data_IF_193908445782
#
_entry.id   IF_193908445782
#
_cell.length_a   1.000
_cell.length_b   1.000
_cell.length_c   1.000
_cell.angle_alpha   90.00
_cell.angle_beta   90.00
_cell.angle_gamma   90.00
#
_symmetry.space_group_name_H-M   'P 1'
#
loop_
_entity.id
_entity.type
_entity.pdbx_description
1 polymer ?
#
# COMPACT_ATOMS: atom_id res chain seq x y z
N UNK A 1 -1.93 43.21 20.39
CA UNK A 1 -0.71 41.83 20.76
C UNK A 1 -1.77 41.24 21.71
N UNK A 2 -2.29 41.39 23.13
CA UNK A 2 -2.60 40.29 23.43
C UNK A 2 -3.22 38.96 22.74
N UNK A 3 -4.27 39.49 22.31
CA UNK A 3 -5.21 39.04 21.94
C UNK A 3 -5.04 38.07 20.66
N UNK A 4 -4.13 38.42 19.77
CA UNK A 4 -3.16 38.04 18.83
C UNK A 4 -2.32 36.83 19.43
N UNK A 5 -1.87 36.91 20.61
CA UNK A 5 -1.02 36.07 21.21
C UNK A 5 -1.62 34.98 21.56
N UNK A 6 -2.95 35.22 22.03
CA UNK A 6 -4.17 34.02 22.92
C UNK A 6 -4.23 33.19 21.50
N UNK A 7 -4.98 34.05 20.24
CA UNK A 7 -5.32 33.21 18.78
C UNK A 7 -4.03 32.51 18.38
N UNK A 8 -2.77 33.12 18.43
CA UNK A 8 -1.71 32.13 17.89
C UNK A 8 -1.56 30.81 19.01
N UNK A 9 -1.47 31.23 20.27
CA UNK A 9 -1.41 29.88 21.03
C UNK A 9 -2.82 29.05 21.04
N UNK A 10 -3.78 29.74 20.88
CA UNK A 10 -5.03 28.73 20.40
C UNK A 10 -5.23 27.55 18.95
N UNK A 11 -4.03 28.17 18.14
CA UNK A 11 -3.84 27.93 16.75
C UNK A 11 -2.90 26.76 16.89
N UNK A 12 -2.00 27.16 17.66
CA UNK A 12 -0.77 26.04 17.95
C UNK A 12 -1.11 24.46 18.54
N UNK A 13 -2.33 25.18 19.35
CA UNK A 13 -2.94 23.69 20.45
C UNK A 13 -3.70 22.92 19.30
N UNK A 14 -4.88 23.50 18.52
CA UNK A 14 -6.05 23.31 17.73
C UNK A 14 -4.58 22.40 16.37
N UNK A 15 -3.73 22.88 16.37
CA UNK A 15 -2.50 22.13 15.29
C UNK A 15 -1.78 20.40 16.13
N UNK A 16 -1.79 20.97 17.03
CA UNK A 16 -1.08 19.90 17.90
C UNK A 16 -2.26 18.87 18.34
N UNK A 17 -3.31 18.93 18.50
CA UNK A 17 -4.29 17.75 18.48
C UNK A 17 -4.70 16.81 17.02
N UNK A 18 -4.88 18.49 16.42
CA UNK A 18 -4.94 17.49 14.87
C UNK A 18 -3.86 16.35 14.75
N UNK A 19 -2.63 16.90 14.88
CA UNK A 19 -1.86 16.03 14.25
C UNK A 19 -1.65 14.92 15.60
N UNK A 20 -2.04 14.99 16.76
CA UNK A 20 -2.07 13.87 17.86
C UNK A 20 -3.07 12.64 16.99
N UNK A 21 -4.42 13.72 17.00
CA UNK A 21 -5.12 12.60 16.47
C UNK A 21 -5.26 11.89 14.83
N UNK A 22 -4.18 12.41 13.87
CA UNK A 22 -4.17 11.63 12.99
C UNK A 22 -3.21 10.55 13.06
N UNK A 23 -2.11 10.71 14.13
CA UNK A 23 -0.98 9.58 14.01
C UNK A 23 -1.81 8.27 15.24
N UNK A 24 -2.95 9.02 16.06
CA UNK A 24 -3.42 7.40 16.77
C UNK A 24 -4.31 7.04 15.52
N UNK A 25 -4.90 7.72 14.44
CA UNK A 25 -6.06 6.48 13.83
C UNK A 25 -5.17 6.31 12.53
N UNK A 26 -4.08 6.34 12.59
CA UNK A 26 -2.98 5.61 11.98
C UNK A 26 -2.56 4.32 12.89
N UNK A 27 -2.04 4.98 14.01
CA UNK A 27 -1.37 3.59 15.14
C UNK A 27 -2.81 2.40 15.01
N UNK A 28 -3.67 3.11 15.29
CA UNK A 28 -5.05 1.92 15.25
C UNK A 28 -5.57 1.17 14.42
N UNK A 29 -5.11 1.24 13.07
CA UNK A 29 -5.11 0.35 12.22
C UNK A 29 -4.02 -0.34 12.11
N UNK A 30 -3.14 -0.05 12.63
CA UNK A 30 -1.83 -1.13 12.29
C UNK A 30 -1.35 -1.86 13.55
N UNK A 31 -2.10 -1.61 14.69
CA UNK A 31 -2.34 -2.10 16.27
C UNK A 31 -2.95 -2.95 15.87
N UNK A 32 -4.30 -2.87 15.25
CA UNK A 32 -5.72 -3.78 14.79
C UNK A 32 -5.18 -4.90 13.97
N UNK A 33 -4.33 -4.73 13.12
CA UNK A 33 -3.52 -5.30 11.50
C UNK A 33 -2.69 -6.60 12.38
N UNK A 34 -2.23 -6.21 13.31
CA UNK A 34 -0.93 -6.98 14.49
C UNK A 34 -1.60 -8.01 15.15
N UNK A 35 -2.57 -7.20 16.17
CA UNK A 35 -3.05 -8.12 16.91
C UNK A 35 -4.21 -8.95 16.33
N UNK A 36 -4.31 -8.80 14.60
CA UNK A 36 -5.47 -10.06 14.43
C UNK A 36 -4.21 -11.08 13.70
N UNK A 37 -3.32 -10.85 13.46
CA UNK A 37 -2.14 -11.50 12.08
C UNK A 37 -1.59 -12.77 13.45
N UNK A 38 -1.31 -11.90 14.62
CA UNK A 38 -0.41 -12.54 15.72
C UNK A 38 -1.38 -13.62 16.11
N UNK A 39 -2.81 -13.59 16.57
CA UNK A 39 -3.80 -14.25 17.04
C UNK A 39 -4.05 -15.76 15.38
N UNK A 40 -3.46 -15.34 14.59
CA UNK A 40 -3.81 -16.46 12.98
C UNK A 40 -2.86 -16.96 12.95
N UNK A 41 -1.51 -16.44 13.44
CA UNK A 41 -0.51 -17.33 14.03
C UNK A 41 -0.43 -18.90 14.73
N UNK A 42 -0.96 -18.27 15.45
CA UNK A 42 -1.27 -19.67 16.38
C UNK A 42 -2.58 -20.48 16.20
N UNK A 43 -3.06 -20.21 15.51
CA UNK A 43 -4.57 -21.59 14.69
C UNK A 43 -4.78 -21.56 13.72
N UNK A 44 -4.17 -21.02 12.74
CA UNK A 44 -4.42 -20.95 11.37
C UNK A 44 -3.47 -22.51 10.79
N UNK A 45 -3.40 -22.74 9.58
CA UNK A 45 -2.92 -23.42 8.61
C UNK A 45 -1.19 -22.40 8.00
N UNK A 46 -0.43 -22.99 8.45
CA UNK A 46 0.46 -22.51 7.70
C UNK A 46 1.14 -23.41 6.32
N UNK A 47 1.31 -21.92 5.35
CA UNK A 47 1.25 -22.51 3.69
C UNK A 47 2.02 -21.44 3.42
N UNK A 48 3.04 -21.75 2.35
CA UNK A 48 3.56 -20.72 1.63
C UNK A 48 2.70 -20.36 0.18
N UNK A 49 3.33 -19.47 -0.04
CA UNK A 49 2.38 -18.55 -0.92
C UNK A 49 2.45 -19.37 -2.54
N UNK A 50 3.55 -19.92 -2.42
CA UNK A 50 3.33 -21.00 -3.50
C UNK A 50 2.08 -21.96 -3.38
N UNK A 51 1.90 -22.69 -2.53
CA UNK A 51 1.05 -23.34 -2.39
C UNK A 51 -0.54 -22.83 -2.26
N UNK A 52 -0.36 -21.50 -1.96
CA UNK A 52 -1.87 -20.83 -1.78
C UNK A 52 -1.97 -20.22 -2.98
N UNK A 53 -1.21 -20.13 -4.23
CA UNK A 53 -1.09 -19.70 -5.36
C UNK A 53 -1.77 -20.32 -6.66
N UNK A 54 -2.36 -20.33 -7.64
CA UNK A 54 -2.73 -20.73 -9.35
C UNK A 54 -1.42 -20.08 -9.66
N UNK A 55 -1.11 -18.89 -9.39
CA UNK A 55 0.26 -18.98 -10.00
C UNK A 55 1.49 -17.50 -9.24
N UNK A 56 2.65 -18.14 -8.70
CA UNK A 56 3.43 -17.21 -8.04
C UNK A 56 4.66 -16.82 -8.96
N UNK A 57 4.87 -15.64 -9.39
CA UNK A 57 6.03 -15.58 -10.57
C UNK A 57 6.46 -14.29 -10.60
N UNK A 58 7.54 -13.89 -10.99
CA UNK A 58 7.94 -12.81 -11.27
C UNK A 58 7.31 -11.93 -12.38
N UNK A 59 6.85 -10.58 -12.70
CA UNK A 59 6.56 -9.98 -13.88
C UNK A 59 7.66 -10.23 -14.58
N UNK A 60 7.38 -9.65 -16.21
CA UNK A 60 8.88 -9.37 -17.19
C UNK A 60 8.61 -8.65 -17.98
N UNK A 61 9.83 -8.10 -18.20
CA UNK A 61 10.45 -6.55 -18.98
C UNK A 61 11.91 -7.14 -19.65
N UNK A 62 11.60 -7.62 -20.67
CA UNK A 62 12.93 -8.54 -21.08
C UNK A 62 13.74 -7.54 -22.19
N UNK A 63 12.81 -6.67 -22.65
CA UNK A 63 13.45 -5.43 -23.71
C UNK A 63 14.04 -4.55 -22.84
N UNK A 64 15.24 -4.13 -23.80
CA UNK A 64 16.32 -3.00 -23.30
C UNK A 64 16.01 -1.88 -24.02
N UNK A 65 16.66 -0.94 -24.13
CA UNK A 65 16.25 -0.26 -22.82
C UNK A 65 14.80 -0.17 -22.46
N UNK A 66 14.30 -0.58 -21.14
CA UNK A 66 13.34 -0.41 -20.70
C UNK A 66 12.23 0.35 -20.66
N UNK A 67 12.38 2.09 -21.19
CA UNK A 67 12.03 2.67 -21.46
C UNK A 67 12.08 3.12 -22.69
N UNK A 68 12.22 1.84 -23.69
CA UNK A 68 12.12 2.25 -25.10
C UNK A 68 10.70 2.67 -25.41
N UNK A 69 10.20 3.90 -26.27
CA UNK A 69 8.77 4.50 -26.50
C UNK A 69 8.13 3.58 -27.72
N UNK A 70 9.11 2.46 -28.16
CA UNK A 70 8.06 1.40 -29.34
C UNK A 70 7.25 0.30 -28.34
N UNK A 71 7.31 0.15 -27.03
CA UNK A 71 6.68 -0.59 -26.24
C UNK A 71 5.27 0.30 -25.68
N UNK A 72 5.12 1.25 -25.69
CA UNK A 72 4.26 2.30 -25.50
C UNK A 72 3.06 2.60 -25.82
N UNK A 73 2.09 3.17 -25.46
CA UNK A 73 0.84 3.96 -25.49
C UNK A 73 -0.13 3.22 -26.43
N UNK A 74 -0.51 1.76 -25.51
CA UNK A 74 -1.10 0.61 -26.82
C UNK A 74 -2.52 0.38 -25.73
N UNK A 75 -3.09 -0.36 -25.24
CA UNK A 75 -4.51 -0.93 -24.57
C UNK A 75 -3.86 -1.75 -23.37
N UNK A 76 -2.72 -2.43 -23.11
CA UNK A 76 -2.64 -3.01 -21.73
C UNK A 76 -1.88 -2.05 -20.87
N UNK A 77 -2.47 -2.22 -19.63
CA UNK A 77 -2.02 -1.06 -18.19
C UNK A 77 -0.68 -2.05 -18.26
N UNK A 78 0.09 -0.92 -17.70
CA UNK A 78 1.55 -1.36 -17.30
C UNK A 78 1.82 -0.53 -16.01
N UNK A 79 1.85 -1.23 -14.98
CA UNK A 79 2.12 -0.79 -13.26
C UNK A 79 3.95 -0.83 -13.08
N UNK A 80 4.06 -0.02 -12.02
CA UNK A 80 5.37 -0.04 -11.65
C UNK A 80 5.38 -0.08 -9.89
N UNK A 81 6.57 -0.08 -9.81
CA UNK A 81 6.73 -0.07 -7.92
C UNK A 81 6.28 1.12 -7.61
N UNK A 82 6.07 2.38 -8.25
CA UNK A 82 5.42 3.65 -7.53
C UNK A 82 4.16 3.66 -7.54
N UNK A 83 2.87 3.03 -8.45
CA UNK A 83 1.55 2.69 -8.24
C UNK A 83 1.43 1.96 -7.58
N UNK A 84 2.16 0.75 -7.25
CA UNK A 84 1.85 -0.07 -5.94
C UNK A 84 1.96 0.53 -4.14
N UNK A 85 3.26 1.10 -4.48
CA UNK A 85 3.70 2.10 -3.29
C UNK A 85 2.33 2.89 -2.91
N UNK A 86 1.66 3.19 -3.83
CA UNK A 86 0.76 4.62 -3.30
C UNK A 86 -0.61 4.06 -3.36
N UNK A 87 -0.59 2.42 -3.55
CA UNK A 87 -2.56 1.99 -4.54
C UNK A 87 -3.28 1.78 -2.67
N UNK A 88 -2.58 1.77 -1.42
CA UNK A 88 -3.20 1.93 -0.22
C UNK A 88 -4.03 0.62 -0.34
N UNK A 89 -3.40 -0.37 -1.11
CA UNK A 89 -3.66 -1.53 -0.89
C UNK A 89 -4.63 -2.64 -2.46
N UNK A 90 -5.34 -0.99 -2.46
CA UNK A 90 -5.96 -1.46 -4.24
C UNK A 90 -5.39 -1.00 -5.11
N UNK A 91 -4.82 -1.23 -6.61
CA UNK A 91 -3.84 -0.72 -7.76
C UNK A 91 -5.58 -0.53 -8.36
N UNK A 92 -5.84 0.76 -8.55
CA UNK A 92 -7.18 1.60 -9.38
C UNK A 92 -6.46 1.86 -10.76
N UNK A 93 -5.34 2.77 -10.20
CA UNK A 93 -4.96 3.46 -11.41
C UNK A 93 -3.47 3.13 -12.28
N UNK A 94 -3.45 3.91 -13.25
CA UNK A 94 -1.87 3.61 -13.89
C UNK A 94 -1.55 4.36 -14.61
N UNK A 95 -0.11 4.64 -15.23
CA UNK A 95 0.23 5.86 -15.23
C UNK A 95 0.87 5.25 -17.08
N UNK A 96 0.64 4.67 -17.49
CA UNK A 96 1.61 3.94 -18.80
C UNK A 96 0.57 2.39 -19.14
N UNK A 97 0.24 2.81 -20.60
CA UNK A 97 0.07 1.47 -21.06
C UNK A 97 1.26 1.25 -21.81
N UNK A 98 0.84 -0.72 -22.34
CA UNK A 98 2.04 -0.97 -23.32
C UNK A 98 1.19 -1.50 -24.31
N UNK A 99 2.00 -1.84 -25.51
CA UNK A 99 1.11 -1.68 -27.02
C UNK A 99 1.27 -2.87 -27.47
N UNK A 100 1.39 -4.06 -28.25
CA UNK A 100 1.11 -5.36 -28.62
C UNK A 100 2.40 -5.59 -28.38
N UNK A 101 3.60 -5.16 -28.80
CA UNK A 101 5.39 -5.20 -28.62
C UNK A 101 5.68 -5.27 -27.39
N UNK A 102 5.04 -4.22 -26.36
CA UNK A 102 5.49 -4.52 -25.26
C UNK A 102 4.53 -5.26 -24.10
N UNK A 103 3.59 -5.97 -24.68
CA UNK A 103 3.03 -7.23 -24.64
C UNK A 103 3.58 -8.26 -24.49
N UNK A 104 4.08 -8.39 -25.69
CA UNK A 104 4.83 -9.76 -26.22
C UNK A 104 6.03 -10.14 -25.51
N UNK A 105 6.67 -9.10 -24.62
CA UNK A 105 7.74 -9.43 -23.97
C UNK A 105 7.88 -9.32 -22.42
N UNK A 106 6.21 -8.74 -22.20
CA UNK A 106 5.78 -9.30 -20.67
C UNK A 106 5.34 -10.12 -20.55
N UNK A 107 3.95 -10.36 -19.38
CA UNK A 107 3.11 -11.29 -19.17
C UNK A 107 2.22 -10.37 -18.49
N UNK A 108 0.92 -10.46 -19.35
CA UNK A 108 -0.27 -9.86 -18.64
C UNK A 108 -0.80 -11.04 -17.38
N UNK A 109 -1.37 -9.99 -16.31
CA UNK A 109 -1.77 -10.59 -15.12
C UNK A 109 -3.14 -10.30 -14.82
N UNK A 110 -3.76 -11.16 -14.55
CA UNK A 110 -5.22 -10.52 -14.54
C UNK A 110 -5.69 -9.89 -13.03
N UNK A 111 -7.19 -9.08 -12.98
CA UNK A 111 -7.60 -8.57 -12.06
C UNK A 111 -7.79 -9.94 -10.80
N UNK A 112 -7.20 -9.24 -9.36
CA UNK A 112 -7.22 -9.94 -8.35
C UNK A 112 -5.75 -10.78 -8.17
N UNK A 113 -4.46 -10.20 -9.07
CA UNK A 113 -3.40 -10.59 -8.93
C UNK A 113 -2.91 -9.16 -7.57
N UNK A 114 -2.21 -10.10 -6.48
CA UNK A 114 -1.71 -9.13 -5.35
C UNK A 114 -0.13 -9.06 -6.14
N UNK A 115 -0.18 -8.05 -6.28
CA UNK A 115 1.57 -7.70 -6.39
C UNK A 115 1.92 -7.38 -5.09
N UNK A 116 3.60 -7.66 -5.16
CA UNK A 116 4.62 -7.57 -4.31
C UNK A 116 6.02 -7.23 -4.91
N UNK A 117 6.15 -5.46 -4.24
CA UNK A 117 7.41 -4.98 -4.74
C UNK A 117 8.52 -5.92 -4.18
N UNK A 118 9.77 -5.36 -5.13
CA UNK A 118 11.45 -6.43 -4.72
C UNK A 118 12.21 -5.73 -4.60
N UNK A 119 12.26 -4.73 -5.25
CA UNK A 119 13.06 -3.71 -5.61
C UNK A 119 12.79 -2.22 -4.91
N UNK A 120 13.81 -1.00 -5.32
CA UNK A 120 12.99 0.34 -4.67
C UNK A 120 12.18 0.14 -3.76
N UNK A 121 11.26 -0.39 -3.69
CA UNK A 121 10.13 -0.07 -2.26
C UNK A 121 10.03 -1.34 -1.96
N UNK A 122 10.64 -1.98 -0.90
CA UNK A 122 10.42 -3.48 -0.63
C UNK A 122 9.22 -4.00 -0.05
N UNK A 123 8.60 -5.05 -0.25
CA UNK A 123 7.54 -5.57 0.57
C UNK A 123 6.59 -4.63 0.81
N UNK A 124 5.92 -3.95 -0.40
CA UNK A 124 5.15 -2.79 -0.58
C UNK A 124 4.44 -3.62 -1.55
N UNK A 125 2.56 -3.78 -1.23
CA UNK A 125 1.65 -4.42 -1.65
C UNK A 125 0.65 -3.85 -2.40
N UNK A 126 -0.23 -4.69 -3.15
CA UNK A 126 -1.71 -4.15 -3.70
C UNK A 126 -1.96 -4.87 -4.31
N UNK A 127 -3.39 -4.82 -4.24
CA UNK A 127 -4.18 -6.46 -5.62
C UNK A 127 -4.49 -5.32 -6.65
N UNK A 128 -4.89 -6.04 -7.78
CA UNK A 128 -4.87 -5.30 -8.98
C UNK A 128 -6.49 -5.45 -9.51
N UNK A 129 -6.86 -4.19 -9.49
CA UNK A 129 -8.14 -4.26 -10.25
C UNK A 129 -8.79 -4.07 -11.51
N UNK A 130 -7.51 -4.30 -12.56
CA UNK A 130 -7.59 -4.61 -13.80
C UNK A 130 -6.45 -5.52 -13.96
N UNK A 131 -6.34 -5.99 -15.39
CA UNK A 131 -5.59 -6.41 -15.87
C UNK A 131 -4.42 -6.01 -16.06
N UNK A 132 -3.23 -6.37 -16.00
CA UNK A 132 -1.78 -5.35 -16.42
C UNK A 132 -0.84 -6.08 -16.59
N UNK A 133 -0.39 -5.33 -17.20
CA UNK A 133 1.83 -5.81 -16.80
C UNK A 133 2.41 -5.25 -15.71
N UNK A 134 3.27 -5.75 -15.28
CA UNK A 134 4.42 -5.16 -14.62
C UNK A 134 6.01 -5.97 -14.47
N UNK A 135 6.64 -5.32 -14.32
CA UNK A 135 8.37 -5.30 -14.06
C UNK A 135 8.82 -6.57 -13.52
N UNK A 136 10.06 -7.14 -13.99
CA UNK A 136 10.81 -8.50 -12.90
C UNK A 136 11.16 -7.64 -11.58
N UNK A 137 10.86 -6.23 -11.23
CA UNK A 137 11.28 -5.68 -9.70
C UNK A 137 9.82 -5.77 -9.07
N UNK A 138 8.81 -6.78 -9.63
CA UNK A 138 7.78 -6.82 -8.92
C UNK A 138 6.87 -8.11 -9.01
N UNK A 139 6.49 -9.07 -8.29
CA UNK A 139 6.35 -10.88 -7.95
C UNK A 139 4.53 -10.30 -8.30
N UNK A 140 4.08 -11.24 -8.76
CA UNK A 140 2.62 -11.63 -8.56
C UNK A 140 2.46 -12.74 -8.31
N UNK A 141 1.06 -12.42 -7.43
CA UNK A 141 0.47 -13.76 -7.04
C UNK A 141 -0.87 -13.76 -7.27
N UNK A 142 -1.05 -14.90 -8.10
CA UNK A 142 -2.64 -15.20 -8.36
C UNK A 142 -3.09 -16.10 -7.03
N UNK A 143 -4.04 -15.67 -6.35
CA UNK A 143 -4.43 -16.10 -5.21
C UNK A 143 -5.22 -17.97 -5.80
N UNK A 144 -5.28 -18.86 -5.25
CA UNK A 144 -6.43 -19.88 -5.75
C UNK A 144 -7.46 -19.57 -4.68
N UNK A 145 -8.61 -19.58 -5.11
CA UNK A 145 -9.86 -18.88 -4.72
C UNK A 145 -10.43 -20.03 -3.81
N UNK A 146 -10.02 -21.32 -3.64
CA UNK A 146 -10.29 -22.68 -2.74
C UNK A 146 -9.40 -22.41 -1.41
N UNK A 147 -8.23 -21.46 -1.08
CA UNK A 147 -7.90 -21.57 -0.11
C UNK A 147 -7.04 -19.78 0.14
N UNK A 148 -7.56 -19.08 -1.17
CA UNK A 148 -7.58 -17.36 -0.36
C UNK A 148 -7.83 -16.59 -0.90
N UNK A 149 -8.45 -15.36 -0.58
CA UNK A 149 -8.76 -14.09 -1.68
C UNK A 149 -7.52 -13.40 -1.39
N UNK A 150 -7.86 -12.16 -2.16
CA UNK A 150 -6.15 -11.29 -2.80
C UNK A 150 -6.56 -10.38 -1.81
N UNK A 151 -7.38 -9.50 -0.99
CA UNK A 151 -7.03 -8.68 -0.33
C UNK A 151 -6.40 -9.41 1.25
N UNK A 152 -7.32 -10.79 1.52
CA UNK A 152 -6.71 -11.65 2.80
C UNK A 152 -4.88 -11.27 2.72
N UNK A 153 -4.99 -12.06 1.67
CA UNK A 153 -3.20 -12.02 1.57
C UNK A 153 -2.15 -10.67 1.04
N UNK A 154 -3.22 -9.36 0.65
CA UNK A 154 -2.74 -8.55 0.79
C UNK A 154 -2.61 -7.66 2.07
N UNK A 155 -3.57 -7.82 3.13
CA UNK A 155 -3.34 -7.30 4.28
C UNK A 155 -2.28 -7.97 5.49
N UNK A 156 -2.47 -9.55 5.41
CA UNK A 156 -1.45 -10.06 5.88
C UNK A 156 0.36 -10.26 5.25
N UNK A 157 0.64 -9.73 3.93
CA UNK A 157 1.83 -9.33 3.39
C UNK A 157 2.11 -8.21 3.65
N UNK A 158 1.22 -7.21 4.31
CA UNK A 158 0.99 -6.12 5.32
C UNK A 158 1.99 -6.29 6.11
N UNK A 159 1.07 -7.06 7.15
CA UNK A 159 1.54 -7.37 8.35
C UNK A 159 2.85 -8.02 8.52
N UNK A 160 3.47 -8.65 7.64
CA UNK A 160 5.02 -9.16 7.17
C UNK A 160 6.17 -7.92 6.49
N UNK A 161 5.38 -7.33 6.23
CA UNK A 161 6.13 -6.36 5.36
C UNK A 161 7.38 -5.60 6.18
N UNK A 162 7.27 -5.88 7.60
CA UNK A 162 8.67 -5.36 8.76
C UNK A 162 10.10 -6.21 8.79
N UNK A 163 9.30 -7.74 8.55
CA UNK A 163 9.94 -8.82 8.70
C UNK A 163 10.77 -9.37 7.06
N UNK A 164 9.90 -8.95 6.13
CA UNK A 164 10.27 -8.74 4.59
C UNK A 164 11.73 -7.86 4.33
N UNK A 165 11.03 -6.57 4.87
CA UNK A 165 12.16 -5.43 4.86
C UNK A 165 13.33 -5.96 5.57
N UNK A 166 13.09 -6.66 6.75
CA UNK A 166 14.60 -7.00 7.33
C UNK A 166 15.14 -7.78 6.56
N UNK A 167 14.64 -8.96 5.89
CA UNK A 167 15.24 -10.16 5.36
C UNK A 167 16.02 -9.37 3.85
N UNK A 168 15.53 -8.38 3.55
CA UNK A 168 16.06 -7.77 2.35
C UNK A 168 17.02 -6.68 2.28
N UNK A 169 17.02 -6.00 3.65
CA UNK A 169 18.72 -5.18 3.94
C UNK A 169 19.65 -6.27 4.31
N UNK A 170 19.75 -7.64 4.43
CA UNK A 170 20.44 -8.26 4.31
C UNK A 170 21.00 -8.96 3.32
N UNK A 171 20.71 -8.83 2.56
CA UNK A 171 21.32 -9.05 1.03
C UNK A 171 22.72 -8.15 0.37
N UNK A 172 23.32 -8.44 -0.47
CA UNK A 172 24.33 -7.85 -1.19
C UNK A 172 23.66 -6.32 -1.82
N UNK A 173 22.26 -6.48 -2.10
CA UNK A 173 21.56 -5.62 -2.81
C UNK A 173 20.27 -4.57 -2.65
N UNK A 174 20.03 -5.36 -0.81
CA UNK A 174 18.72 -4.76 -0.37
C UNK A 174 17.43 -5.03 -1.37
N UNK A 175 17.73 -6.23 -1.84
CA UNK A 175 16.82 -6.67 -2.73
C UNK A 175 15.99 -7.65 -1.95
N UNK A 176 14.58 -8.31 -1.78
CA UNK A 176 13.90 -9.54 -1.92
C UNK A 176 13.94 -9.97 -3.25
N UNK A 177 13.60 -11.63 -2.87
CA UNK A 177 13.47 -12.35 -4.10
C UNK A 177 12.90 -13.73 -3.73
N UNK A 178 11.85 -14.13 -5.20
CA UNK A 178 11.46 -15.32 -4.71
C UNK A 178 11.58 -16.17 -4.13
N UNK A 179 13.29 -17.00 -3.82
CA UNK A 179 13.52 -17.52 -2.86
C UNK A 179 13.57 -16.87 -1.06
N UNK A 180 13.18 -15.43 -1.12
CA UNK A 180 12.33 -15.61 0.09
C UNK A 180 11.04 -15.82 0.63
N UNK A 181 10.64 -16.62 -0.58
CA UNK A 181 9.19 -16.79 0.35
C UNK A 181 9.13 -18.36 -0.39
N UNK A 182 10.27 -18.54 -0.41
CA UNK A 182 10.29 -20.25 -1.10
C UNK A 182 9.95 -21.31 0.34
N UNK A 183 10.65 -20.76 1.98
CA UNK A 183 10.29 -21.16 2.88
C UNK A 183 9.69 -20.31 3.80
N UNK A 184 9.17 -19.37 3.59
CA UNK A 184 8.36 -18.64 4.47
C UNK A 184 7.28 -19.31 4.16
N UNK A 185 6.35 -19.01 5.56
CA UNK A 185 4.83 -19.91 5.97
C UNK A 185 4.23 -18.90 6.54
N UNK A 186 2.94 -18.44 5.91
CA UNK A 186 1.90 -17.86 6.48
C UNK A 186 0.51 -18.00 7.07
N UNK A 187 -0.31 -17.87 7.18
CA UNK A 187 -1.05 -18.25 8.26
C UNK A 187 -2.39 -18.22 7.04
N UNK A 188 -3.02 -18.98 6.79
CA UNK A 188 -4.74 -19.37 6.09
C UNK A 188 -5.24 -20.01 6.69
N UNK A 189 -6.59 -19.52 8.01
CA UNK A 189 -7.11 -19.95 8.06
C UNK A 189 -8.53 -20.20 7.17
N UNK A 190 -10.36 -20.89 7.16
CA UNK A 190 -11.01 -20.85 6.55
C UNK A 190 -11.48 -20.03 5.81
N UNK A 191 -11.67 -19.55 4.43
CA UNK A 191 -12.36 -18.19 3.79
C UNK A 191 -13.53 -18.17 4.30
N UNK A 192 -14.05 -18.15 4.81
CA UNK A 192 -14.70 -17.44 5.99
C UNK A 192 -14.31 -16.74 7.50
N UNK A 193 -13.08 -17.47 7.88
CA UNK A 193 -12.18 -16.16 8.93
C UNK A 193 -11.72 -15.30 8.05
N UNK A 194 -11.16 -15.45 6.92
CA UNK A 194 -10.60 -14.59 5.64
C UNK A 194 -11.60 -13.49 5.50
N UNK A 195 -13.13 -13.54 5.34
CA UNK A 195 -13.62 -12.91 4.68
C UNK A 195 -14.20 -12.00 5.52
N UNK A 196 -14.15 -12.35 7.19
CA UNK A 196 -14.20 -11.39 8.67
C UNK A 196 -13.03 -10.54 9.00
N UNK A 197 -12.09 -11.07 8.85
CA UNK A 197 -10.54 -10.43 8.85
C UNK A 197 -10.43 -9.20 7.79
N UNK A 198 -10.86 -9.79 6.41
CA UNK A 198 -10.98 -8.99 5.23
C UNK A 198 -11.93 -7.44 5.87
N UNK A 199 -13.14 -7.64 6.30
CA UNK A 199 -14.53 -6.60 6.42
C UNK A 199 -14.47 -6.09 7.56
N UNK A 200 -13.49 -6.66 8.75
CA UNK A 200 -13.12 -5.61 9.54
C UNK A 200 -12.07 -4.86 9.16
N UNK A 201 -10.95 -5.07 8.93
CA UNK A 201 -9.78 -4.18 8.27
C UNK A 201 -10.13 -3.60 7.47
N UNK A 202 -11.24 -3.29 6.15
CA UNK A 202 -11.62 -2.19 5.49
C UNK A 202 -12.25 -1.68 6.23
N UNK A 203 -13.61 -2.10 6.66
CA UNK A 203 -14.09 -0.90 7.63
C UNK A 203 -13.47 -0.08 8.55
N UNK A 204 -12.30 -0.54 9.34
CA UNK A 204 -11.12 0.26 9.94
C UNK A 204 -10.63 1.55 8.93
N UNK A 205 -10.11 0.48 7.65
CA UNK A 205 -9.20 1.55 6.86
C UNK A 205 -9.84 2.23 6.20
N UNK A 206 -11.08 2.42 6.44
CA UNK A 206 -12.16 3.36 5.53
C UNK A 206 -12.86 4.46 6.35
N UNK A 207 -12.63 3.93 7.83
CA UNK A 207 -12.49 4.70 8.43
C UNK A 207 -11.72 5.87 9.14
N UNK A 208 -10.52 4.98 8.99
CA UNK A 208 -9.02 5.88 9.45
C UNK A 208 -8.62 6.81 8.32
N UNK A 209 -8.92 6.40 7.09
CA UNK A 209 -8.66 7.45 5.45
C UNK A 209 -9.91 8.24 5.67
N UNK A 210 -11.01 8.30 6.18
CA UNK A 210 -12.12 9.55 6.13
C UNK A 210 -11.47 10.52 7.50
N UNK A 211 -11.05 9.71 8.61
CA UNK A 211 -10.16 10.71 10.09
C UNK A 211 -8.88 11.48 9.04
N UNK A 212 -7.99 10.80 8.33
CA UNK A 212 -7.09 11.38 7.69
C UNK A 212 -7.51 12.46 6.91
N UNK A 213 -8.17 12.48 6.06
CA UNK A 213 -8.57 13.55 5.22
C UNK A 213 -9.38 14.55 6.17
N UNK A 214 -10.24 14.26 6.93
CA UNK A 214 -10.54 15.41 7.65
C UNK A 214 -9.35 15.91 8.63
N UNK A 215 -8.56 15.38 9.20
CA UNK A 215 -7.16 16.07 9.90
C UNK A 215 -6.54 16.70 9.04
N UNK A 216 -6.06 16.31 7.80
CA UNK A 216 -5.37 17.01 6.77
C UNK A 216 -6.00 18.59 6.30
N UNK A 217 -7.50 18.40 6.09
CA UNK A 217 -7.84 19.52 5.63
C UNK A 217 -8.35 20.62 7.17
N UNK A 218 -8.29 19.95 8.01
CA UNK A 218 -8.21 21.11 9.18
C UNK A 218 -6.89 21.25 9.64
N UNK A 219 -5.91 20.93 8.84
CA UNK A 219 -4.42 21.25 9.22
C UNK A 219 -4.27 22.69 8.10
N UNK A 220 -4.36 22.44 7.07
CA UNK A 220 -4.70 23.30 5.83
C UNK A 220 -5.82 24.50 6.07
N UNK A 221 -6.77 23.93 6.91
CA UNK A 221 -7.49 25.70 7.23
C UNK A 221 -6.58 26.26 8.31
N UNK A 222 -6.17 25.57 9.41
CA UNK A 222 -5.00 26.26 10.50
C UNK A 222 -4.47 27.24 9.96
N UNK A 223 -3.35 26.48 9.40
CA UNK A 223 -2.83 26.99 8.34
C UNK A 223 -2.59 28.43 7.76
N UNK A 224 -4.16 28.42 6.69
CA UNK A 224 -4.72 29.41 6.03
C UNK A 224 -5.25 30.60 7.02
N UNK A 225 -5.99 30.20 8.42
CA UNK A 225 -6.42 31.00 9.44
C UNK A 225 -4.96 31.74 10.33
N UNK A 226 -3.84 30.86 10.17
CA UNK A 226 -2.75 31.75 10.52
C UNK A 226 -1.67 32.92 9.93
N UNK A 227 -2.37 32.47 8.58
CA UNK A 227 -1.55 33.53 7.37
C UNK A 227 -2.56 34.74 7.60
N UNK A 228 -3.65 34.32 7.27
CA UNK A 228 -4.82 35.61 7.69
C UNK A 228 -4.62 36.86 8.51
N UNK A 229 -4.70 36.08 9.54
CA UNK A 229 -4.13 37.01 11.18
C UNK A 229 -3.23 37.57 10.78
N UNK A 230 -1.93 37.28 10.54
CA UNK A 230 -0.75 37.66 10.24
C UNK A 230 -1.05 38.70 9.73
N UNK A 231 -1.24 39.17 8.18
CA UNK A 231 -1.81 40.03 7.14
C UNK A 231 -2.54 40.58 7.95
N UNK A 232 -3.74 40.22 8.19
CA UNK A 232 -4.73 41.31 8.90
C UNK A 232 -3.47 42.28 9.76
N UNK A 233 -3.06 41.77 11.01
CA UNK A 233 -2.06 42.72 11.89
C UNK A 233 -1.01 43.09 11.53
N UNK A 234 -0.65 42.99 10.44
CA UNK A 234 0.45 43.84 9.40
C UNK A 234 -0.09 45.03 8.64
N UNK A 235 -1.38 44.81 8.40
CA UNK A 235 -2.11 45.64 7.84
C UNK A 235 -2.80 46.95 8.77
N UNK A 236 -2.80 46.79 9.88
CA UNK A 236 -2.95 47.44 11.19
C UNK A 236 -4.62 47.37 10.99
N UNK A 237 -5.34 46.01 10.85
CA UNK A 237 -6.89 45.33 10.44
C UNK A 237 -7.00 44.97 12.03
N UNK A 238 -6.24 44.32 12.66
CA UNK A 238 -6.63 44.22 14.42
C UNK A 238 -6.39 44.71 15.29
#
# INVERSE_FOLDING_TARGET
MAKLDQAFTALDRARAHAEANLADAEALFDTTLLATFENLLEVAEMLTLTEAAHDFSRGKSRHRPRNDATLYNGDYPFIQTGEIRNCRGSIREYRQTYNAEGLAQSKLWNTGTVCITIAANIAETGVLEFDSCFPDSVIGMMPDPEICGPYYVEYMLRFFAKELKLQGKGSAQDNINLATFENARFPFPSLETQAVVVDKLDQLSNETDTLRESYEDQLTDLADLRQSLLQRAFSGQL
#
